data_IF_853993886904
#
_entry.id   IF_853993886904
#
_cell.length_a   1.000
_cell.length_b   1.000
_cell.length_c   1.000
_cell.angle_alpha   90.00
_cell.angle_beta   90.00
_cell.angle_gamma   90.00
#
_symmetry.space_group_name_H-M   'P 1'
#
loop_
_entity.id
_entity.type
_entity.pdbx_description
1 polymer ?
#
# COMPACT_ATOMS: atom_id res chain seq x y z
N UNK A 1 -39.12 -36.90 5.79
CA UNK A 1 -38.61 -36.90 6.94
C UNK A 1 -37.02 -36.14 6.68
N UNK A 2 -36.33 -36.52 5.57
CA UNK A 2 -34.80 -35.80 5.05
C UNK A 2 -35.26 -34.01 5.13
N UNK A 3 -36.14 -33.81 4.63
CA UNK A 3 -36.55 -32.54 4.28
C UNK A 3 -36.06 -31.70 5.41
N UNK A 4 -36.63 -32.28 7.05
CA UNK A 4 -36.70 -31.68 8.15
C UNK A 4 -35.29 -31.01 8.99
N UNK A 5 -33.96 -32.08 8.00
CA UNK A 5 -32.73 -31.99 8.36
C UNK A 5 -32.09 -30.87 7.40
N UNK A 6 -32.81 -30.90 6.43
CA UNK A 6 -31.82 -30.49 4.98
C UNK A 6 -31.81 -28.45 5.03
N UNK A 7 -33.08 -28.12 5.45
CA UNK A 7 -33.88 -26.94 6.05
C UNK A 7 -32.71 -26.19 7.09
N UNK A 8 -32.39 -26.79 8.55
CA UNK A 8 -31.55 -26.03 9.15
C UNK A 8 -30.46 -26.28 9.04
N UNK A 9 -29.61 -27.25 8.46
CA UNK A 9 -28.36 -27.32 7.67
C UNK A 9 -28.37 -26.33 6.96
N UNK A 10 -28.98 -26.26 5.70
CA UNK A 10 -28.66 -24.88 4.88
C UNK A 10 -28.95 -23.74 5.68
N UNK A 11 -29.61 -23.22 6.52
CA UNK A 11 -29.93 -22.16 7.01
C UNK A 11 -28.12 -22.09 8.35
N UNK A 12 -27.95 -22.91 8.73
CA UNK A 12 -26.22 -23.18 9.31
C UNK A 12 -25.34 -22.84 8.51
N UNK A 13 -25.67 -23.17 7.72
CA UNK A 13 -24.47 -22.79 6.19
C UNK A 13 -24.57 -21.66 5.72
N UNK A 14 -25.46 -20.96 5.48
CA UNK A 14 -25.79 -19.63 5.29
C UNK A 14 -25.45 -18.59 6.27
N UNK A 15 -25.53 -18.78 7.69
CA UNK A 15 -25.34 -18.26 9.03
C UNK A 15 -23.87 -18.43 9.24
N UNK A 16 -23.00 -19.34 8.89
CA UNK A 16 -21.73 -19.65 8.26
C UNK A 16 -20.72 -18.78 7.45
N UNK A 17 -21.59 -18.78 6.43
CA UNK A 17 -20.68 -17.76 5.20
C UNK A 17 -21.21 -16.21 5.46
N UNK A 18 -22.23 -16.12 6.18
CA UNK A 18 -22.36 -14.25 6.35
C UNK A 18 -21.07 -13.87 7.29
N UNK A 19 -21.10 -15.08 8.50
CA UNK A 19 -20.25 -14.60 9.17
C UNK A 19 -19.01 -14.46 8.71
N UNK A 20 -18.18 -15.45 7.99
CA UNK A 20 -17.11 -15.43 7.04
C UNK A 20 -16.73 -14.43 6.09
N UNK A 21 -17.95 -13.76 5.44
CA UNK A 21 -18.03 -12.73 4.89
C UNK A 21 -18.33 -11.58 5.76
N UNK A 22 -18.48 -11.27 6.35
CA UNK A 22 -18.46 -10.11 7.40
C UNK A 22 -17.17 -9.97 8.06
N UNK A 23 -16.46 -11.20 8.74
CA UNK A 23 -15.32 -11.26 8.70
C UNK A 23 -13.98 -10.89 7.91
N UNK A 24 -14.27 -11.37 6.91
CA UNK A 24 -13.15 -10.39 5.31
C UNK A 24 -13.50 -9.48 5.31
N UNK A 25 -15.04 -9.01 5.34
CA UNK A 25 -15.02 -7.51 4.70
C UNK A 25 -14.57 -6.88 6.25
N UNK A 26 -14.73 -6.39 6.97
CA UNK A 26 -13.94 -5.81 8.35
C UNK A 26 -12.85 -5.86 8.19
N UNK A 27 -12.00 -6.81 7.76
CA UNK A 27 -10.27 -7.07 7.73
C UNK A 27 -10.14 -6.13 6.29
N UNK A 28 -10.61 -6.21 5.14
CA UNK A 28 -10.48 -5.02 4.17
C UNK A 28 -10.74 -3.56 4.58
N UNK A 29 -11.55 -3.52 5.59
CA UNK A 29 -11.98 -1.86 6.42
C UNK A 29 -10.15 -1.36 7.05
N UNK A 30 -10.05 -2.56 8.11
CA UNK A 30 -9.09 -2.08 8.80
C UNK A 30 -7.60 -1.36 8.26
N UNK A 31 -7.52 -2.58 7.03
CA UNK A 31 -6.07 -1.99 6.11
C UNK A 31 -6.52 -0.46 5.44
N UNK A 32 -7.79 -0.38 4.97
CA UNK A 32 -8.11 1.34 4.10
C UNK A 32 -7.98 2.31 5.06
N UNK A 33 -8.29 1.99 6.27
CA UNK A 33 -8.32 2.69 7.59
C UNK A 33 -6.79 3.25 8.09
N UNK A 34 -5.74 2.17 8.23
CA UNK A 34 -4.74 2.90 8.31
C UNK A 34 -3.79 3.26 7.44
N UNK A 35 -3.74 3.35 6.18
CA UNK A 35 -3.12 3.31 4.73
C UNK A 35 -3.54 4.99 5.42
N UNK A 36 -5.31 5.46 5.02
CA UNK A 36 -5.81 6.82 5.48
C UNK A 36 -5.15 7.44 6.71
N UNK A 37 -5.13 6.37 8.10
CA UNK A 37 -4.96 7.06 9.01
C UNK A 37 -2.75 8.01 8.94
N UNK A 38 -2.05 7.45 7.86
CA UNK A 38 -0.80 6.89 8.10
C UNK A 38 -0.64 8.20 6.68
N UNK A 39 -1.66 8.54 5.91
CA UNK A 39 -1.49 9.36 5.00
C UNK A 39 -1.75 10.92 5.86
N UNK A 40 -2.79 10.81 6.28
CA UNK A 40 -3.20 11.97 7.35
C UNK A 40 -2.68 12.76 8.50
N UNK A 41 -1.86 11.62 9.34
CA UNK A 41 -0.53 12.21 10.00
C UNK A 41 0.92 12.58 9.79
N UNK A 42 1.14 11.93 8.47
CA UNK A 42 2.43 11.61 8.10
C UNK A 42 3.18 12.45 6.94
N UNK A 43 2.04 12.91 5.88
CA UNK A 43 1.97 13.53 4.92
C UNK A 43 1.64 14.96 5.72
N UNK A 44 2.64 15.21 6.23
CA UNK A 44 3.03 16.93 6.62
C UNK A 44 2.97 17.88 4.95
N UNK A 45 1.99 18.31 4.43
CA UNK A 45 1.84 19.55 3.87
C UNK A 45 2.42 20.24 4.86
N UNK A 46 3.70 20.56 4.76
CA UNK A 46 4.32 22.16 5.16
C UNK A 46 3.87 23.01 4.44
N UNK A 47 2.68 23.80 4.66
CA UNK A 47 1.71 24.59 4.15
C UNK A 47 2.10 26.46 4.50
N UNK A 48 3.35 26.07 5.38
CA UNK A 48 3.90 27.33 6.19
C UNK A 48 5.41 27.69 5.26
N UNK A 49 5.21 28.71 5.09
CA UNK A 49 6.70 29.33 4.03
C UNK A 49 7.29 29.46 2.97
N UNK A 50 6.86 30.39 2.42
CA UNK A 50 7.53 30.34 0.60
C UNK A 50 9.20 30.79 0.81
N UNK A 51 9.74 30.51 0.31
CA UNK A 51 11.08 30.64 0.45
C UNK A 51 11.75 29.70 -0.76
N UNK A 52 12.49 30.71 -1.77
CA UNK A 52 12.97 30.34 -2.71
C UNK A 52 13.98 28.83 -2.77
N UNK A 53 14.03 28.33 -1.67
CA UNK A 53 15.03 26.66 -1.66
C UNK A 53 14.21 25.95 -0.56
N UNK A 54 13.33 25.80 -0.01
CA UNK A 54 12.74 24.53 0.69
C UNK A 54 12.27 23.76 0.17
N UNK A 55 12.80 22.45 -0.09
CA UNK A 55 11.85 21.06 -0.66
C UNK A 55 10.92 21.08 0.19
N UNK A 56 9.26 20.76 -1.27
CA UNK A 56 8.36 20.57 -0.79
C UNK A 56 8.21 19.59 0.15
N UNK A 57 7.19 19.64 0.94
CA UNK A 57 6.64 18.55 1.75
C UNK A 57 7.47 17.01 2.06
N UNK A 58 8.54 17.01 3.34
CA UNK A 58 9.10 15.87 3.38
C UNK A 58 7.99 14.73 4.31
N UNK A 59 7.98 13.68 4.00
CA UNK A 59 7.23 12.48 4.75
C UNK A 59 8.30 12.32 5.77
N UNK A 60 7.43 12.32 7.23
CA UNK A 60 8.53 12.07 8.11
C UNK A 60 8.91 10.36 8.89
N UNK A 61 10.13 10.00 7.93
CA UNK A 61 10.70 9.04 7.58
C UNK A 61 10.95 8.30 9.75
N UNK A 62 11.53 9.19 10.21
CA UNK A 62 11.50 8.98 11.70
C UNK A 62 10.18 8.64 12.43
N UNK A 63 9.06 9.31 12.28
CA UNK A 63 7.81 9.08 12.58
C UNK A 63 7.45 7.57 11.87
N UNK A 64 7.37 7.58 10.80
CA UNK A 64 7.17 6.27 10.32
C UNK A 64 7.91 4.99 10.57
N UNK A 65 9.26 5.26 11.24
CA UNK A 65 10.28 3.98 11.59
C UNK A 65 9.52 3.50 12.80
N UNK A 66 9.11 4.78 13.93
CA UNK A 66 8.54 4.08 15.21
C UNK A 66 7.55 3.34 14.85
N UNK A 67 6.90 3.65 14.16
CA UNK A 67 5.74 3.17 13.87
C UNK A 67 5.94 1.29 13.50
N UNK A 68 7.29 1.34 12.04
CA UNK A 68 7.40 0.11 11.29
C UNK A 68 9.02 0.38 11.14
N UNK A 69 10.17 -0.42 11.64
CA UNK A 69 11.45 -0.29 11.40
C UNK A 69 11.58 -0.25 9.82
N UNK A 70 10.82 -1.46 9.42
CA UNK A 70 11.08 -2.26 8.08
C UNK A 70 11.17 -1.10 6.95
N UNK A 71 10.41 -0.11 6.98
CA UNK A 71 9.87 1.41 6.01
C UNK A 71 11.11 1.85 5.63
N UNK A 72 11.05 1.55 4.67
CA UNK A 72 12.61 2.08 3.18
C UNK A 72 12.25 2.96 2.29
N UNK A 73 11.01 3.38 1.61
CA UNK A 73 10.26 4.40 1.10
C UNK A 73 8.61 4.82 1.09
N UNK A 74 8.53 5.19 -0.04
CA UNK A 74 6.57 5.95 0.17
C UNK A 74 6.59 6.14 -1.57
N UNK A 75 5.31 5.21 -1.62
CA UNK A 75 5.65 5.52 -3.33
C UNK A 75 4.20 6.36 -3.13
N UNK A 76 4.05 7.39 -4.05
CA UNK A 76 3.13 8.22 -4.40
C UNK A 76 3.24 8.04 -6.14
N UNK A 77 1.96 7.73 -6.63
CA UNK A 77 0.79 7.89 -7.74
C UNK A 77 0.06 8.57 -8.05
N UNK A 78 -0.15 9.93 -7.96
CA UNK A 78 -1.06 10.66 -8.46
C UNK A 78 -2.34 10.35 -9.17
N UNK A 79 -2.38 9.93 -9.93
CA UNK A 79 -2.76 9.60 -11.10
C UNK A 79 -3.80 8.39 -10.86
N UNK A 80 -2.97 7.62 -9.85
CA UNK A 80 -3.92 6.01 -9.53
C UNK A 80 -4.70 6.54 -7.97
N UNK A 81 -4.34 7.50 -7.35
CA UNK A 81 -4.56 7.76 -6.23
C UNK A 81 -3.80 6.66 -4.99
N UNK A 82 -2.65 6.61 -5.38
CA UNK A 82 -2.04 5.57 -4.92
C UNK A 82 -0.75 6.29 -4.24
N UNK A 83 -1.09 6.39 -2.73
CA UNK A 83 0.15 6.66 -1.58
C UNK A 83 0.06 6.04 -0.60
N UNK A 84 1.30 5.09 -0.68
CA UNK A 84 1.78 3.59 0.40
C UNK A 84 2.90 3.79 1.03
N UNK A 85 3.24 3.24 2.19
CA UNK A 85 4.86 2.83 2.17
C UNK A 85 5.30 1.42 1.56
N UNK A 86 6.38 1.58 1.31
CA UNK A 86 6.77 0.54 0.75
C UNK A 86 8.16 -0.25 2.30
N UNK A 87 7.89 -1.10 2.63
CA UNK A 87 8.34 -2.00 3.29
C UNK A 87 9.57 -3.01 2.95
N UNK A 88 10.97 -3.38 3.88
CA UNK A 88 11.55 -4.41 3.19
C UNK A 88 12.04 -5.08 4.61
N UNK A 89 12.13 -6.49 4.76
CA UNK A 89 11.85 -7.40 5.31
C UNK A 89 13.20 -8.09 5.06
N UNK A 90 13.63 -9.29 5.86
CA UNK A 90 14.95 -10.14 5.42
C UNK A 90 13.83 -11.29 4.79
N UNK A 91 12.71 -11.75 5.61
CA UNK A 91 11.60 -12.32 4.74
C UNK A 91 11.15 -11.70 3.70
N UNK A 92 11.32 -12.05 2.38
CA UNK A 92 10.75 -10.97 1.33
C UNK A 92 9.06 -11.35 1.46
N UNK A 93 8.71 -12.79 2.08
CA UNK A 93 7.27 -12.33 2.10
C UNK A 93 6.62 -12.33 3.70
N UNK A 94 7.45 -11.64 4.24
CA UNK A 94 6.77 -11.21 5.35
C UNK A 94 5.52 -10.24 5.74
N UNK A 95 5.74 -9.35 4.66
CA UNK A 95 4.31 -8.68 4.33
C UNK A 95 3.60 -8.99 3.61
N UNK A 96 3.42 -10.05 2.74
CA UNK A 96 2.39 -10.42 1.25
C UNK A 96 1.73 -10.67 2.00
N UNK A 97 0.93 -10.38 3.56
CA UNK A 97 -0.18 -10.60 4.38
C UNK A 97 -0.35 -10.48 5.85
N UNK A 98 0.79 -9.11 6.00
CA UNK A 98 0.57 -8.15 6.94
C UNK A 98 -0.10 -7.00 6.54
N UNK A 99 -0.41 -5.74 7.01
CA UNK A 99 -0.04 -4.76 6.87
C UNK A 99 1.04 -4.09 7.67
N UNK A 100 0.84 -2.41 7.32
CA UNK A 100 1.59 -2.04 7.72
C UNK A 100 2.50 -1.80 9.07
N UNK A 101 1.24 -2.06 10.28
CA UNK A 101 1.26 -2.14 11.27
C UNK A 101 1.81 -3.53 11.50
N UNK A 102 1.95 -4.82 11.21
CA UNK A 102 2.32 -6.41 11.07
C UNK A 102 1.01 -6.78 11.54
N UNK A 103 -0.23 -5.98 11.53
CA UNK A 103 -1.60 -7.13 11.53
C UNK A 103 -1.59 -7.82 10.40
N UNK A 104 -2.52 -8.91 10.72
CA UNK A 104 -2.86 -9.68 9.61
C UNK A 104 -3.84 -8.46 8.60
N UNK A 105 -3.63 -8.90 7.70
CA UNK A 105 -3.76 -8.29 6.29
C UNK A 105 -4.00 -8.96 4.95
N UNK A 106 -5.36 -9.09 4.28
CA UNK A 106 -5.21 -9.56 2.83
C UNK A 106 -4.70 -8.85 1.73
N UNK A 107 -4.52 -7.55 1.91
CA UNK A 107 -3.91 -6.61 1.12
C UNK A 107 -2.48 -6.67 0.96
N UNK A 108 -1.45 -6.72 2.45
CA UNK A 108 -0.21 -6.61 2.31
C UNK A 108 0.58 -4.99 2.46
N UNK A 109 1.29 -5.62 2.13
CA UNK A 109 2.00 -4.16 1.68
C UNK A 109 2.81 -3.82 0.04
N UNK A 110 3.60 -2.97 0.09
CA UNK A 110 4.66 -2.69 -1.16
C UNK A 110 5.56 -3.24 -0.42
N UNK A 111 6.12 -4.22 -1.00
CA UNK A 111 7.40 -4.44 -0.74
C UNK A 111 8.85 -4.23 -1.74
N UNK A 112 10.03 -4.17 -0.76
CA UNK A 112 10.94 -4.08 -1.46
C UNK A 112 11.33 -5.27 -1.60
N UNK A 113 12.06 -6.20 -2.28
CA UNK A 113 12.94 -7.54 -1.72
C UNK A 113 14.28 -7.40 -0.71
N UNK A 114 14.19 -8.52 0.01
CA UNK A 114 15.39 -8.48 0.84
C UNK A 114 16.46 -8.51 0.00
N UNK A 115 16.94 -9.23 -1.10
CA UNK A 115 17.81 -9.32 -2.04
C UNK A 115 18.30 -8.12 -2.75
N UNK A 116 17.63 -6.81 -2.75
CA UNK A 116 17.40 -5.46 -3.23
C UNK A 116 18.55 -4.85 -2.48
N UNK A 117 19.06 -3.81 -2.97
CA UNK A 117 20.19 -2.86 -2.10
C UNK A 117 19.17 -2.06 -1.11
N UNK A 118 19.41 -2.13 0.35
CA UNK A 118 19.00 -1.17 1.37
C UNK A 118 19.02 0.38 1.01
N UNK A 119 19.98 0.80 0.15
CA UNK A 119 20.03 2.33 -0.34
C UNK A 119 19.41 2.19 -1.73
N UNK A 120 18.70 3.57 -1.85
CA UNK A 120 17.53 3.47 -3.06
C UNK A 120 18.69 3.95 -4.14
N UNK A 121 19.75 4.78 -3.40
CA UNK A 121 20.90 5.94 -4.82
C UNK A 121 21.48 4.72 -5.17
N UNK A 122 21.89 3.33 -4.39
CA UNK A 122 22.74 2.15 -4.88
C UNK A 122 21.47 0.91 -5.82
N UNK A 123 23.04 0.61 -7.04
CA UNK A 123 22.28 0.14 -7.93
C UNK A 123 21.06 0.87 -9.29
N UNK A 124 20.97 0.03 -10.51
CA UNK A 124 20.76 0.32 -11.60
C UNK A 124 18.85 -0.12 -11.70
N UNK A 125 18.37 -1.13 -11.16
CA UNK A 125 17.26 -1.09 -10.89
C UNK A 125 16.74 -1.68 -9.51
N UNK A 126 15.85 -0.97 -9.29
CA UNK A 126 14.88 -1.72 -7.78
C UNK A 126 13.63 -2.14 -8.26
N UNK A 127 13.16 -3.20 -6.96
CA UNK A 127 11.78 -3.47 -7.37
C UNK A 127 10.42 -3.33 -6.61
N UNK A 128 9.74 -3.29 -6.68
CA UNK A 128 8.73 -2.65 -5.76
C UNK A 128 7.23 -3.51 -5.83
N UNK A 129 7.73 -4.83 -5.13
CA UNK A 129 6.10 -5.82 -5.39
C UNK A 129 4.94 -4.91 -4.51
N UNK A 130 4.18 -5.75 -5.17
CA UNK A 130 2.17 -4.98 -4.51
C UNK A 130 1.37 -6.07 -4.79
N UNK A 131 0.39 -6.47 -4.16
CA UNK A 131 -0.79 -7.59 -5.08
C UNK A 131 -1.46 -6.19 -6.25
N UNK A 132 -1.86 -7.29 -6.65
CA UNK A 132 -3.15 -7.32 -7.70
C UNK A 132 -4.47 -7.08 -7.24
N UNK A 133 -5.26 -6.43 -6.95
CA UNK A 133 -6.50 -6.57 -5.97
C UNK A 133 -7.40 -5.87 -6.58
N UNK A 134 -8.30 -6.80 -7.19
CA UNK A 134 -9.78 -6.19 -7.88
C UNK A 134 -10.22 -5.06 -7.40
N UNK A 135 -9.96 -4.32 -6.12
CA UNK A 135 -11.05 -3.80 -5.82
C UNK A 135 -10.74 -2.14 -5.71
N UNK A 136 -8.96 -2.34 -6.55
CA UNK A 136 -8.08 -1.24 -6.98
C UNK A 136 -6.84 -1.05 -5.53
N UNK A 137 -6.90 -1.96 -4.48
CA UNK A 137 -6.14 -0.99 -3.17
C UNK A 137 -5.09 -1.65 -4.13
N UNK A 138 -3.37 -1.42 -3.37
CA UNK A 138 -2.06 -1.69 -3.73
C UNK A 138 -2.03 -1.52 -5.50
N UNK A 139 -1.68 -2.41 -6.04
CA UNK A 139 -1.41 -2.37 -7.72
C UNK A 139 -2.32 -2.76 -8.49
N UNK A 140 -3.35 -2.70 -7.66
CA UNK A 140 -4.99 -3.13 -8.44
C UNK A 140 -5.54 -2.33 -9.74
N UNK A 141 -5.18 -0.63 -9.32
CA UNK A 141 -5.25 0.05 -10.20
C UNK A 141 -3.85 0.19 -11.44
N UNK A 142 -2.99 -0.18 -11.53
CA UNK A 142 -1.48 -0.31 -12.73
C UNK A 142 -2.25 -0.47 -13.93
N UNK A 143 -3.07 -1.19 -14.17
CA UNK A 143 -3.62 -1.38 -15.64
C UNK A 143 -4.44 -0.15 -16.30
N UNK A 144 -4.72 0.89 -15.28
CA UNK A 144 -4.99 2.10 -16.26
C UNK A 144 -4.06 2.89 -17.21
N UNK A 145 -2.84 2.56 -16.54
CA UNK A 145 -1.47 2.74 -17.66
C UNK A 145 -1.34 1.93 -19.04
N UNK A 146 -2.19 0.80 -19.29
CA UNK A 146 -2.64 0.43 -20.74
C UNK A 146 -3.16 1.39 -21.55
N UNK A 147 -3.85 2.39 -20.89
CA UNK A 147 -4.80 3.50 -21.76
C UNK A 147 -4.08 4.35 -22.02
N UNK A 148 -3.82 4.49 -23.27
CA UNK A 148 -2.51 6.00 -23.85
C UNK A 148 -2.82 7.33 -23.47
N UNK A 149 -4.47 8.16 -23.21
CA UNK A 149 -4.39 8.91 -22.96
C UNK A 149 -4.28 8.88 -20.60
N UNK A 150 -4.32 7.88 -20.56
CA UNK A 150 -4.47 8.10 -18.92
C UNK A 150 -2.56 7.95 -18.74
N UNK A 151 -2.33 7.46 -19.56
CA UNK A 151 -0.48 7.73 -19.42
C UNK A 151 0.13 8.98 -19.97
N UNK A 152 -0.20 9.58 -21.17
CA UNK A 152 0.22 10.84 -21.43
C UNK A 152 -0.73 11.69 -20.31
N UNK A 153 -1.70 11.51 -19.47
CA UNK A 153 -2.19 12.24 -18.62
C UNK A 153 -1.30 12.40 -17.17
N UNK A 154 -0.73 11.16 -16.94
CA UNK A 154 -0.25 10.71 -15.94
C UNK A 154 1.23 10.16 -16.06
N UNK A 155 2.31 11.05 -16.30
CA UNK A 155 3.60 10.15 -16.89
C UNK A 155 4.69 10.08 -15.75
N UNK A 156 4.12 10.94 -14.70
CA UNK A 156 5.24 10.45 -13.13
C UNK A 156 4.74 9.93 -12.26
N UNK A 157 5.38 9.69 -11.44
CA UNK A 157 5.20 9.05 -9.84
C UNK A 157 6.29 9.87 -9.06
N UNK A 158 6.21 9.76 -7.70
CA UNK A 158 7.41 9.89 -6.97
C UNK A 158 7.48 9.02 -5.87
N UNK A 159 8.61 8.57 -5.97
CA UNK A 159 9.17 7.60 -4.89
C UNK A 159 10.12 8.88 -3.62
N UNK A 160 9.11 8.86 -2.66
CA UNK A 160 10.12 9.66 -1.18
C UNK A 160 10.93 8.45 -0.37
N UNK A 161 12.14 9.06 0.11
CA UNK A 161 13.15 7.92 0.83
C UNK A 161 13.92 8.86 1.56
N UNK A 162 14.03 8.15 2.85
CA UNK A 162 15.28 8.88 3.63
C UNK A 162 16.21 9.70 3.15
N UNK A 163 16.89 9.43 2.33
CA UNK A 163 18.00 9.75 1.49
C UNK A 163 17.39 11.38 0.35
N UNK A 164 16.44 10.96 -0.03
CA UNK A 164 15.85 12.38 -0.60
C UNK A 164 14.87 11.78 -1.67
N UNK A 165 13.76 12.44 -2.15
CA UNK A 165 12.94 12.23 -3.15
C UNK A 165 13.15 11.91 -4.38
N UNK A 166 12.83 10.63 -5.36
CA UNK A 166 13.15 10.58 -6.51
C UNK A 166 11.78 11.03 -7.94
N UNK A 167 11.72 12.17 -8.00
CA UNK A 167 11.01 12.06 -8.88
C UNK A 167 10.99 11.05 -10.43
N UNK A 168 10.32 9.79 -10.70
CA UNK A 168 9.76 8.73 -11.75
C UNK A 168 9.25 9.30 -12.81
N UNK A 169 9.61 9.06 -13.86
CA UNK A 169 8.79 8.86 -15.67
C UNK A 169 8.40 7.28 -15.70
N UNK A 170 7.32 7.31 -16.00
CA UNK A 170 6.91 5.74 -16.54
C UNK A 170 7.15 6.34 -18.20
N UNK A 171 7.32 4.97 -18.37
CA UNK A 171 8.11 4.73 -20.24
C UNK A 171 7.15 3.22 -20.70
#
# INVERSE_FOLDING_TARGET
QLSKFIVPALLAAAVVFLLLFFWQWTSYQKSDEEYQTLRTQLVWMDTSTGGDNAPASRLDFTALKEQNPDVTAWLSVPGLELSLPVVQNEDSNYYLRRSFSGGSSNDGCLIRPSWDSTSWADGLCHVIHGHNIHNGAMFGKLDAYRKQDFYSANPTFTLYTPDGDYQCRIF
#
